data_IF_485376886860
#
_entry.id   IF_485376886860
#
_cell.length_a   1.000
_cell.length_b   1.000
_cell.length_c   1.000
_cell.angle_alpha   90.00
_cell.angle_beta   90.00
_cell.angle_gamma   90.00
#
_symmetry.space_group_name_H-M   'P 1'
#
loop_
_entity.id
_entity.type
_entity.pdbx_description
1 polymer ?
#
# COMPACT_ATOMS: atom_id res chain seq x y z
N UNK A 1 -12.79 -16.44 -12.52
CA UNK A 1 -12.68 -15.43 -11.61
C UNK A 1 -11.74 -14.18 -12.69
N UNK A 2 -12.16 -13.32 -13.57
CA UNK A 2 -11.55 -12.36 -14.49
C UNK A 2 -10.44 -11.75 -13.85
N UNK A 3 -8.70 -11.80 -14.68
CA UNK A 3 -7.65 -11.59 -14.02
C UNK A 3 -8.16 -9.82 -14.30
N UNK A 4 -7.16 -9.35 -12.48
CA UNK A 4 -7.68 -8.04 -12.54
C UNK A 4 -6.74 -6.97 -13.58
N UNK A 5 -6.10 -7.99 -13.94
CA UNK A 5 -5.00 -7.07 -15.06
C UNK A 5 -4.67 -6.98 -16.71
N UNK A 6 -6.21 -7.58 -16.63
CA UNK A 6 -6.45 -8.25 -18.09
C UNK A 6 -6.82 -6.99 -18.65
N UNK A 7 -6.37 -6.41 -20.27
CA UNK A 7 -6.49 -4.95 -20.51
C UNK A 7 -7.41 -4.77 -21.52
N UNK A 8 -8.84 -4.97 -20.94
CA UNK A 8 -10.10 -5.65 -21.91
C UNK A 8 -10.86 -3.81 -21.44
N UNK A 9 -10.94 -3.57 -22.59
CA UNK A 9 -11.67 -1.96 -22.19
C UNK A 9 -13.21 -2.12 -21.53
N UNK A 10 -13.02 -2.55 -20.77
CA UNK A 10 -14.43 -2.44 -19.61
C UNK A 10 -14.04 -1.08 -19.10
N UNK A 11 -15.03 -0.41 -19.05
CA UNK A 11 -15.15 1.11 -18.33
C UNK A 11 -14.82 0.49 -17.07
N UNK A 12 -13.52 0.58 -16.48
CA UNK A 12 -12.31 0.48 -15.48
C UNK A 12 -12.28 1.59 -14.65
N UNK A 13 -13.52 2.09 -13.87
CA UNK A 13 -14.14 3.02 -12.85
C UNK A 13 -12.13 3.58 -12.59
N UNK A 14 -12.05 5.20 -12.72
CA UNK A 14 -10.48 5.32 -12.71
C UNK A 14 -10.36 5.25 -10.98
N UNK A 15 -10.75 5.68 -10.11
CA UNK A 15 -10.19 5.47 -8.93
C UNK A 15 -11.03 4.19 -8.34
N UNK A 16 -10.52 2.97 -7.56
CA UNK A 16 -11.08 1.74 -7.16
C UNK A 16 -10.14 1.54 -6.17
N UNK A 17 -10.61 1.41 -4.85
CA UNK A 17 -9.37 0.30 -4.13
C UNK A 17 -9.39 -0.93 -4.82
N UNK A 18 -8.17 -1.77 -5.05
CA UNK A 18 -8.62 -3.02 -5.07
C UNK A 18 -7.44 -3.58 -4.21
N UNK A 19 -7.57 -4.44 -3.58
CA UNK A 19 -7.11 -5.26 -2.49
C UNK A 19 -7.51 -7.14 -2.34
N UNK A 20 -6.78 -7.66 -1.44
CA UNK A 20 -6.62 -8.94 -1.15
C UNK A 20 -7.47 -8.77 0.00
N UNK A 21 -8.78 -9.57 -0.04
CA UNK A 21 -9.48 -9.03 1.05
C UNK A 21 -10.48 -10.86 1.18
N UNK A 22 -10.93 -11.34 2.74
CA UNK A 22 -11.65 -12.20 3.14
C UNK A 22 -13.20 -11.68 3.22
N UNK A 23 -13.41 -12.93 4.51
CA UNK A 23 -15.05 -12.14 4.86
C UNK A 23 -14.80 -11.79 6.41
N UNK A 24 -13.02 -11.69 6.93
CA UNK A 24 -12.91 -10.92 7.81
C UNK A 24 -11.86 -9.60 8.15
N UNK A 25 -11.18 -9.54 7.18
CA UNK A 25 -9.87 -9.44 6.91
C UNK A 25 -9.38 -8.59 5.32
N UNK A 26 -8.99 -7.36 5.34
CA UNK A 26 -8.33 -6.87 4.19
C UNK A 26 -6.98 -6.97 4.71
N UNK A 27 -6.01 -7.30 3.41
CA UNK A 27 -4.58 -7.04 3.38
C UNK A 27 -3.93 -5.89 2.77
N UNK A 28 -2.90 -5.11 3.84
CA UNK A 28 -2.63 -3.91 3.31
C UNK A 28 -0.72 -4.33 3.49
N UNK A 29 -0.28 -3.43 2.23
CA UNK A 29 1.29 -3.68 2.53
C UNK A 29 1.94 -2.47 2.77
N UNK A 30 3.50 -2.73 3.50
CA UNK A 30 3.90 -2.17 3.83
C UNK A 30 5.41 -2.67 3.60
N UNK A 31 6.95 -1.64 3.36
CA UNK A 31 8.05 -2.06 3.82
C UNK A 31 8.61 -1.71 4.58
N UNK A 32 10.08 -2.48 5.40
CA UNK A 32 10.44 -2.03 6.55
C UNK A 32 11.60 -2.41 6.76
N UNK A 33 12.58 -1.94 7.21
CA UNK A 33 14.23 -2.85 7.32
C UNK A 33 13.66 -4.37 8.07
N UNK A 34 14.83 -5.26 7.80
CA UNK A 34 14.87 -6.40 8.57
C UNK A 34 14.61 -6.30 9.32
N UNK A 35 15.53 -5.48 10.61
CA UNK A 35 15.05 -5.36 12.05
C UNK A 35 13.53 -5.60 12.40
N UNK A 36 12.75 -4.42 11.93
CA UNK A 36 11.74 -4.29 12.35
C UNK A 36 10.86 -5.40 11.93
N UNK A 37 10.84 -5.62 10.46
CA UNK A 37 10.03 -6.42 9.80
C UNK A 37 10.04 -8.16 11.07
N UNK A 38 11.41 -8.66 11.00
CA UNK A 38 11.97 -9.39 11.43
C UNK A 38 10.98 -9.32 12.94
N UNK A 39 11.31 -8.80 14.09
CA UNK A 39 10.16 -8.52 15.07
C UNK A 39 9.20 -8.38 15.19
N UNK A 40 8.53 -7.34 14.07
CA UNK A 40 6.69 -7.61 13.84
C UNK A 40 6.11 -8.99 13.53
N UNK A 41 6.74 -9.42 12.47
CA UNK A 41 6.95 -11.56 11.98
C UNK A 41 6.63 -12.18 13.24
N UNK A 42 8.02 -11.89 14.04
CA UNK A 42 7.70 -13.25 15.33
C UNK A 42 6.79 -12.96 15.91
N UNK A 43 7.14 -11.68 16.36
CA UNK A 43 5.83 -11.58 17.81
C UNK A 43 4.26 -10.80 17.65
N UNK A 44 3.95 -10.99 15.83
CA UNK A 44 3.05 -10.80 15.22
C UNK A 44 2.25 -9.36 15.96
N UNK A 45 3.40 -8.18 16.21
CA UNK A 45 3.32 -7.26 16.05
C UNK A 45 4.01 -6.17 15.48
N UNK A 46 3.17 -4.83 15.10
CA UNK A 46 4.06 -4.38 14.29
C UNK A 46 5.22 -3.46 15.04
N UNK A 47 4.93 -2.83 16.20
CA UNK A 47 5.94 -1.94 16.91
C UNK A 47 6.57 -2.85 17.54
N UNK A 48 6.85 -4.03 17.66
CA UNK A 48 8.04 -5.09 18.23
C UNK A 48 8.97 -4.51 18.60
N UNK A 49 9.90 -3.90 17.60
CA UNK A 49 10.99 -3.36 17.61
C UNK A 49 11.10 -1.89 17.77
N UNK A 50 12.28 -1.86 18.73
CA UNK A 50 12.91 -0.45 19.21
C UNK A 50 12.81 0.63 18.26
N UNK A 51 13.27 0.00 16.95
CA UNK A 51 13.06 1.03 16.17
C UNK A 51 12.03 1.42 15.03
N UNK A 52 11.21 0.46 15.29
CA UNK A 52 9.67 1.48 15.37
C UNK A 52 9.75 2.50 15.61
N UNK A 53 8.83 3.56 15.07
CA UNK A 53 8.84 5.17 14.87
C UNK A 53 7.73 5.42 14.98
N UNK A 54 6.44 5.65 15.70
CA UNK A 54 5.15 6.09 15.24
C UNK A 54 5.18 7.24 15.29
N UNK A 55 6.08 7.69 15.43
CA UNK A 55 5.85 9.77 15.24
C UNK A 55 6.09 10.52 14.01
N UNK A 56 5.97 9.70 12.67
CA UNK A 56 5.37 10.01 11.88
C UNK A 56 4.35 9.62 11.16
N UNK A 57 4.01 10.07 9.65
CA UNK A 57 3.20 9.51 9.32
C UNK A 57 3.09 8.38 8.54
N UNK A 58 2.85 7.24 8.16
CA UNK A 58 3.15 5.94 7.79
C UNK A 58 2.14 5.27 6.63
N UNK A 59 2.29 5.25 5.48
CA UNK A 59 1.23 4.93 4.52
C UNK A 59 1.27 3.28 3.86
N UNK A 60 0.05 3.44 4.19
CA UNK A 60 -0.40 1.74 3.97
C UNK A 60 -0.78 1.66 2.47
N UNK A 61 -0.51 0.33 1.53
CA UNK A 61 -1.19 0.21 0.13
C UNK A 61 -1.74 -1.08 -0.11
N UNK A 62 -3.16 -0.83 -0.43
CA UNK A 62 -3.90 -2.41 -0.73
C UNK A 62 -3.46 -2.84 -1.68
N UNK A 63 -2.91 -2.31 -2.82
CA UNK A 63 -2.21 -2.82 -4.04
C UNK A 63 -0.92 -3.66 -3.67
N UNK A 64 -0.57 -4.47 -4.35
CA UNK A 64 0.71 -5.13 -4.52
C UNK A 64 1.37 -4.81 -5.50
N UNK A 65 0.88 -4.66 -6.50
CA UNK A 65 1.67 -4.35 -7.59
C UNK A 65 2.33 -2.64 -7.42
N UNK A 66 1.32 -1.98 -6.63
CA UNK A 66 2.23 -0.50 -6.26
C UNK A 66 2.41 -0.54 -5.54
N UNK A 67 2.65 -1.22 -3.96
CA UNK A 67 3.52 -1.78 -3.73
C UNK A 67 4.81 -2.21 -3.79
N UNK A 68 5.11 -2.74 -4.93
CA UNK A 68 6.55 -3.84 -5.37
C UNK A 68 7.05 -2.51 -6.61
N UNK A 69 6.42 -1.51 -7.30
CA UNK A 69 6.66 -0.66 -7.91
C UNK A 69 7.27 0.72 -6.89
N UNK A 70 7.21 1.06 -5.44
CA UNK A 70 7.51 1.78 -4.16
C UNK A 70 8.37 1.10 -3.46
N UNK A 71 8.24 0.15 -3.57
CA UNK A 71 9.75 -1.32 -3.05
C UNK A 71 10.67 -1.47 -4.42
N UNK A 72 10.52 -1.20 -5.22
CA UNK A 72 11.13 -2.42 -5.89
C UNK A 72 11.41 -3.76 -5.85
N UNK A 73 10.53 -3.95 -5.40
CA UNK A 73 11.06 -5.44 -4.71
C UNK A 73 11.77 -5.78 -3.77
N UNK A 74 11.85 -4.40 -3.03
CA UNK A 74 12.43 -4.56 -1.52
C UNK A 74 13.83 -4.87 -1.92
N UNK A 75 14.77 -4.13 -2.99
CA UNK A 75 15.88 -4.01 -3.39
C UNK A 75 16.09 -2.55 -3.63
N UNK A 76 14.90 -1.75 -3.42
CA UNK A 76 15.29 0.10 -3.23
C UNK A 76 16.32 0.94 -2.25
N UNK A 77 15.82 0.29 -1.16
CA UNK A 77 16.41 0.79 0.12
C UNK A 77 16.35 -0.22 1.43
N UNK A 78 17.63 -0.43 2.12
CA UNK A 78 17.58 -0.90 3.43
C UNK A 78 16.80 -0.91 4.37
N UNK A 79 16.10 0.96 4.69
CA UNK A 79 15.28 1.04 4.72
C UNK A 79 13.66 -0.15 4.94
N UNK A 80 13.81 -0.60 3.45
CA UNK A 80 12.73 -1.06 3.12
C UNK A 80 13.04 -2.34 2.50
N UNK A 81 13.71 -3.00 2.91
CA UNK A 81 14.40 -4.58 3.13
C UNK A 81 13.51 -5.51 3.23
N UNK A 82 12.17 -5.83 3.81
CA UNK A 82 11.56 -6.52 3.74
C UNK A 82 9.82 -6.23 3.60
N UNK A 83 8.92 -6.92 3.19
CA UNK A 83 7.75 -5.98 3.01
C UNK A 83 6.95 -7.34 3.58
N UNK A 84 6.14 -6.59 3.92
CA UNK A 84 4.90 -7.24 5.10
C UNK A 84 3.49 -7.24 4.45
N UNK A 85 2.51 -8.15 4.52
CA UNK A 85 1.31 -7.99 4.58
C UNK A 85 0.96 -7.90 5.63
N UNK A 86 0.27 -7.30 6.15
CA UNK A 86 -0.51 -6.89 7.03
C UNK A 86 -2.22 -7.16 7.27
N UNK A 87 -2.81 -7.45 7.91
CA UNK A 87 -4.38 -8.15 7.25
C UNK A 87 -4.96 -7.26 8.74
N UNK A 88 -5.65 -6.42 8.52
CA UNK A 88 -6.68 -6.09 9.72
C UNK A 88 -8.17 -5.88 9.14
N UNK A 89 -8.94 -6.05 10.09
CA UNK A 89 -10.67 -6.03 9.99
C UNK A 89 -10.69 -4.93 8.95
N UNK A 90 -12.14 -5.22 8.09
CA UNK A 90 -12.82 -4.30 7.09
C UNK A 90 -13.44 -3.47 8.29
N UNK A 91 -13.95 -3.06 9.87
CA UNK A 91 -14.49 -2.02 10.58
C UNK A 91 -13.17 -1.17 10.52
N UNK A 92 -12.30 -1.22 10.55
CA UNK A 92 -10.69 -0.94 11.14
C UNK A 92 -10.38 -0.19 9.74
N UNK A 93 -10.23 -0.73 8.42
CA UNK A 93 -9.91 0.04 7.52
C UNK A 93 -11.09 0.81 7.05
N UNK A 94 -12.63 0.92 7.23
CA UNK A 94 -13.44 1.42 6.98
C UNK A 94 -13.48 2.95 7.80
N UNK A 95 -13.02 2.65 9.02
CA UNK A 95 -12.40 3.78 9.65
C UNK A 95 -11.62 4.79 9.12
N UNK A 96 -10.51 3.82 9.09
CA UNK A 96 -9.59 4.60 8.18
C UNK A 96 -10.09 5.67 7.14
N UNK A 97 -10.56 4.86 6.34
CA UNK A 97 -11.38 5.47 4.97
C UNK A 97 -12.10 6.77 5.05
N UNK A 98 -13.28 6.55 6.08
CA UNK A 98 -13.90 8.03 6.83
C UNK A 98 -13.22 8.94 7.62
N UNK A 99 -12.24 8.70 8.28
CA UNK A 99 -11.22 9.92 8.57
C UNK A 99 -10.52 10.59 7.86
N UNK A 100 -10.50 9.95 6.17
CA UNK A 100 -9.66 10.37 4.98
C UNK A 100 -10.21 11.78 5.00
N UNK A 101 -8.92 12.47 4.70
CA UNK A 101 -9.51 13.51 4.05
C UNK A 101 -8.65 13.57 2.74
N UNK A 102 -9.19 13.92 1.56
CA UNK A 102 -8.47 14.05 0.15
C UNK A 102 -7.07 14.97 0.53
N UNK A 103 -6.29 14.57 0.18
CA UNK A 103 -4.76 15.62 -0.54
C UNK A 103 -5.22 15.62 -1.61
N UNK A 104 -5.22 17.07 -1.67
CA UNK A 104 -5.13 17.91 -3.61
C UNK A 104 -4.07 16.97 -4.17
N UNK A 105 -4.31 16.64 -5.46
CA UNK A 105 -2.77 16.24 -6.43
C UNK A 105 -1.96 16.90 -6.23
N UNK A 106 -0.80 17.10 -6.45
CA UNK A 106 0.28 18.49 -6.36
C UNK A 106 0.15 18.68 -7.74
N UNK A 107 -0.42 20.10 -8.13
CA UNK A 107 -0.63 20.39 -9.23
C UNK A 107 0.54 20.73 -10.01
N UNK A 108 1.55 20.02 -10.98
CA UNK A 108 2.16 20.16 -12.15
C UNK A 108 2.97 18.63 -11.91
N UNK A 109 2.93 17.51 -12.77
CA UNK A 109 3.94 16.47 -12.83
C UNK A 109 4.88 16.99 -13.80
N UNK A 110 5.78 18.01 -12.91
CA UNK A 110 7.50 17.72 -13.70
C UNK A 110 7.52 16.33 -12.84
N UNK A 111 7.87 15.63 -14.13
CA UNK A 111 8.78 14.30 -13.60
C UNK A 111 9.27 14.60 -12.29
N UNK A 112 8.92 14.17 -11.22
CA UNK A 112 9.76 14.00 -9.90
C UNK A 112 11.01 13.12 -10.68
N UNK A 113 12.13 13.72 -10.30
CA UNK A 113 13.58 13.08 -10.21
C UNK A 113 13.48 11.72 -8.98
N UNK A 114 12.97 11.07 -9.21
CA UNK A 114 14.22 9.70 -8.35
C UNK A 114 15.11 10.90 -7.42
N UNK A 115 14.33 10.25 -5.49
CA UNK A 115 15.48 10.84 -4.09
C UNK A 115 13.76 11.71 -3.76
N UNK A 116 13.44 10.96 -2.84
CA UNK A 116 13.14 11.61 -1.53
C UNK A 116 11.82 11.15 -0.74
N UNK A 117 11.44 9.68 -0.67
CA UNK A 117 10.95 9.06 0.27
C UNK A 117 11.55 7.94 1.01
N UNK A 118 11.83 8.66 2.73
CA UNK A 118 12.66 8.05 3.43
C UNK A 118 14.34 7.79 3.71
N UNK A 119 14.53 8.81 3.78
CA UNK A 119 15.86 9.11 4.82
C UNK A 119 15.20 10.45 6.08
N UNK A 120 16.05 9.77 7.08
CA UNK A 120 15.36 10.77 8.42
C UNK A 120 16.04 11.90 8.39
N UNK A 121 15.31 12.83 7.54
CA UNK A 121 16.21 14.87 7.92
C UNK A 121 15.17 15.28 8.19
N UNK A 122 15.64 16.02 9.12
CA UNK A 122 14.87 17.12 10.15
C UNK A 122 14.56 18.24 9.60
N UNK A 123 13.42 19.15 9.50
CA UNK A 123 13.17 20.69 9.87
C UNK A 123 11.93 20.68 10.34
N UNK A 124 12.30 21.59 11.76
CA UNK A 124 11.00 22.23 12.04
C UNK A 124 10.36 23.39 11.25
N UNK A 125 9.12 23.45 10.97
CA UNK A 125 8.48 24.60 10.65
C UNK A 125 7.01 24.24 11.55
N UNK A 126 7.06 25.79 12.25
CA UNK A 126 5.72 25.97 12.98
C UNK A 126 4.67 27.14 12.23
N UNK A 127 3.49 26.37 11.35
CA UNK A 127 2.32 27.13 10.77
C UNK A 127 1.21 26.28 10.79
N UNK A 128 0.70 27.25 11.78
CA UNK A 128 -0.78 27.23 12.31
C UNK A 128 -1.93 25.90 11.71
N UNK A 129 -2.20 25.12 12.62
CA UNK A 129 -2.65 23.92 12.74
C UNK A 129 -4.10 24.20 12.29
N UNK A 130 -4.44 24.05 10.50
CA UNK A 130 -5.68 23.84 10.23
C UNK A 130 -5.95 22.09 11.03
N UNK A 131 -7.22 21.56 11.50
CA UNK A 131 -7.80 20.64 12.25
C UNK A 131 -6.95 19.47 11.00
N UNK A 132 -6.00 18.67 11.89
CA UNK A 132 -5.15 18.00 11.17
C UNK A 132 -5.57 16.40 10.98
N UNK A 133 -5.84 16.47 9.12
CA UNK A 133 -6.81 15.36 9.09
C UNK A 133 -5.99 13.92 8.97
N UNK A 134 -6.32 13.38 10.48
CA UNK A 134 -5.65 12.11 10.65
C UNK A 134 -5.29 11.27 9.68
N UNK A 135 -6.05 11.34 8.88
CA UNK A 135 -5.82 9.80 7.73
C UNK A 135 -6.01 10.92 6.36
N UNK A 136 -4.66 11.19 5.30
CA UNK A 136 -4.52 11.53 3.89
C UNK A 136 -4.80 10.16 2.83
N UNK A 137 -5.40 10.38 1.83
CA UNK A 137 -5.10 9.81 0.61
C UNK A 137 -5.01 10.43 -0.71
N UNK A 138 -4.02 9.80 -1.37
CA UNK A 138 -3.65 9.87 -2.65
C UNK A 138 -4.30 8.63 -3.71
N UNK A 139 -4.68 9.42 -4.39
CA UNK A 139 -5.03 8.36 -5.81
C UNK A 139 -3.70 8.63 -6.29
N UNK A 140 -2.85 7.29 -6.70
CA UNK A 140 -1.40 7.52 -7.27
C UNK A 140 -1.76 6.51 -9.05
N UNK A 141 -0.89 6.50 -9.62
CA UNK A 141 -1.34 5.70 -11.10
C UNK A 141 -0.99 3.84 -10.48
N UNK A 142 -1.61 3.02 -10.87
CA UNK A 142 -1.40 1.73 -10.57
C UNK A 142 -0.70 0.94 -11.77
N UNK A 143 0.08 0.12 -11.22
CA UNK A 143 1.00 -1.13 -11.59
C UNK A 143 0.46 -2.56 -12.37
N UNK A 144 0.88 -2.63 -13.34
CA UNK A 144 0.72 -4.50 -13.80
C UNK A 144 1.76 -4.97 -13.28
N UNK A 145 1.65 -6.44 -12.78
CA UNK A 145 2.80 -6.46 -12.23
C UNK A 145 4.15 -6.71 -13.09
N UNK A 146 4.46 -6.21 -14.16
CA UNK A 146 5.61 -5.88 -14.68
C UNK A 146 5.85 -4.60 -14.85
N UNK A 147 4.98 -3.95 -13.60
CA UNK A 147 5.19 -1.93 -13.21
C UNK A 147 5.05 -1.19 -14.35
N UNK A 148 4.05 -1.78 -15.48
CA UNK A 148 4.15 -0.42 -16.17
C UNK A 148 2.79 0.30 -15.57
N UNK A 149 2.37 1.39 -16.32
CA UNK A 149 1.75 2.41 -16.00
C UNK A 149 0.44 1.94 -16.18
N UNK A 150 -0.60 1.52 -15.76
CA UNK A 150 -2.27 1.56 -15.72
C UNK A 150 -3.09 2.83 -16.21
N UNK A 151 -4.55 2.45 -16.88
CA UNK A 151 -5.28 3.67 -16.67
C UNK A 151 -5.67 4.19 -15.30
N UNK A 152 -6.17 3.12 -14.56
CA UNK A 152 -7.08 3.77 -13.26
C UNK A 152 -6.03 3.89 -12.82
N UNK A 153 -6.09 4.30 -11.38
CA UNK A 153 -5.90 4.34 -9.96
C UNK A 153 -5.65 3.41 -8.78
N UNK A 154 -4.95 3.50 -7.97
CA UNK A 154 -4.16 2.68 -6.59
C UNK A 154 -4.68 3.97 -5.62
N UNK A 155 -5.25 3.52 -4.67
CA UNK A 155 -4.90 4.16 -3.20
C UNK A 155 -4.05 4.50 -2.75
N UNK A 156 -3.48 5.27 -2.13
CA UNK A 156 -2.37 5.16 -0.91
C UNK A 156 -3.36 6.28 0.70
N UNK A 157 -2.69 5.54 1.56
CA UNK A 157 -3.65 5.47 2.96
C UNK A 157 -2.79 6.07 3.84
N UNK A 158 -2.40 7.37 4.07
CA UNK A 158 -1.39 7.82 4.88
C UNK A 158 -2.04 8.34 6.51
N UNK A 159 -1.41 7.43 7.09
CA UNK A 159 -2.33 7.49 8.83
C UNK A 159 -1.10 8.33 9.53
N UNK A 160 -2.00 9.17 10.05
CA UNK A 160 -1.17 10.45 11.07
C UNK A 160 -0.30 9.55 12.20
N UNK A 161 0.41 10.38 12.86
CA UNK A 161 1.20 10.47 14.21
C UNK A 161 0.80 9.91 15.03
N UNK A 162 -0.45 10.40 15.56
CA UNK A 162 -1.87 10.80 16.25
C UNK A 162 -2.62 8.94 16.06
N UNK A 163 -2.39 9.12 14.72
CA UNK A 163 -3.58 7.17 14.93
C UNK A 163 -2.36 6.43 14.87
N UNK A 164 -0.75 6.34 14.47
CA UNK A 164 -0.17 5.48 13.89
C UNK A 164 0.14 4.11 14.97
N UNK A 165 0.13 4.77 16.11
CA UNK A 165 -0.13 4.27 17.72
C UNK A 165 -0.57 3.11 17.71
N UNK A 166 -2.56 3.65 17.71
CA UNK A 166 -3.42 2.72 17.73
C UNK A 166 -3.22 1.72 16.49
N UNK A 167 -3.54 2.33 15.12
CA UNK A 167 -3.27 1.38 13.84
C UNK A 167 -2.21 -0.03 14.16
N UNK A 168 -0.95 0.77 14.83
CA UNK A 168 0.59 -0.33 14.60
C UNK A 168 -0.08 -1.89 16.35
N UNK A 169 -0.58 -1.20 17.05
CA UNK A 169 -0.50 -1.96 18.26
C UNK A 169 -2.29 -2.82 18.35
N UNK A 170 -2.97 -2.27 18.00
CA UNK A 170 -4.71 -3.00 17.58
C UNK A 170 -5.48 -2.78 16.23
N UNK A 171 -4.89 -2.77 15.43
CA UNK A 171 -5.19 -2.72 13.97
C UNK A 171 -5.26 -3.90 13.03
N UNK A 172 -3.73 -4.21 13.78
CA UNK A 172 -2.82 -5.23 12.74
C UNK A 172 -3.55 -6.62 13.05
N UNK A 173 -3.91 -8.08 12.83
CA UNK A 173 -4.47 -8.86 13.46
C UNK A 173 -3.65 -10.16 12.72
N UNK A 174 -2.87 -9.91 11.93
CA UNK A 174 -1.66 -10.41 11.48
C UNK A 174 -0.50 -10.04 10.26
N UNK A 175 0.56 -10.79 10.44
CA UNK A 175 1.49 -10.19 9.70
C UNK A 175 2.31 -11.37 8.81
N UNK A 176 2.38 -11.00 8.20
CA UNK A 176 3.57 -12.39 6.80
C UNK A 176 4.43 -11.51 6.10
N UNK A 177 5.56 -12.23 6.36
CA UNK A 177 6.85 -11.70 5.60
C UNK A 177 6.25 -12.06 4.03
N UNK A 178 6.28 -11.18 2.75
CA UNK A 178 5.79 -11.48 1.57
C UNK A 178 7.23 -11.23 1.10
N UNK A 179 8.37 -10.56 1.45
CA UNK A 179 9.22 -10.30 0.67
C UNK A 179 9.75 -11.52 -0.38
N UNK A 180 10.20 -12.72 -0.16
CA UNK A 180 10.68 -13.83 -1.32
C UNK A 180 9.40 -13.82 -2.13
N UNK A 181 8.13 -13.84 -2.22
CA UNK A 181 7.52 -14.01 -2.64
C UNK A 181 7.29 -12.58 -3.92
N UNK A 182 7.77 -11.30 -3.50
CA UNK A 182 7.95 -10.13 -4.12
C UNK A 182 9.23 -10.07 -5.25
N UNK A 183 10.23 -10.53 -4.37
CA UNK A 183 11.60 -11.21 -5.08
C UNK A 183 11.32 -12.48 -5.98
N UNK A 184 10.81 -13.56 -5.90
CA UNK A 184 10.01 -14.80 -6.79
C UNK A 184 9.25 -13.76 -8.06
N UNK A 185 8.53 -12.91 -7.68
CA UNK A 185 7.61 -12.28 -8.98
C UNK A 185 8.72 -11.25 -9.95
N UNK A 186 9.99 -10.70 -9.26
CA UNK A 186 11.02 -10.14 -10.14
C UNK A 186 11.54 -10.97 -11.08
N UNK A 187 11.98 -12.13 -10.03
CA UNK A 187 13.00 -13.11 -11.24
C UNK A 187 12.04 -13.83 -12.06
N UNK A 188 10.87 -14.26 -12.26
CA UNK A 188 10.23 -14.98 -12.51
C UNK A 188 9.57 -13.80 -14.14
N UNK A 189 9.12 -13.09 -14.36
CA UNK A 189 9.41 -11.58 -15.08
C UNK A 189 10.79 -11.34 -15.63
N UNK A 190 11.53 -11.54 -15.12
CA UNK A 190 12.95 -11.55 -15.63
C UNK A 190 13.42 -12.70 -16.28
N UNK A 191 13.22 -13.86 -16.14
CA UNK A 191 13.61 -15.04 -16.43
C UNK A 191 12.63 -15.33 -17.56
N UNK A 192 11.42 -15.30 -17.19
CA UNK A 192 10.40 -15.82 -18.69
C UNK A 192 9.69 -14.55 -19.52
N UNK A 193 10.22 -13.69 -19.73
CA UNK A 193 9.53 -12.49 -20.28
C UNK A 193 7.91 -12.64 -20.98
N UNK A 194 7.76 -13.65 -21.29
CA UNK A 194 6.66 -14.14 -21.82
C UNK A 194 5.39 -14.74 -20.96
N UNK A 195 6.04 -14.79 -19.91
CA UNK A 195 4.88 -15.15 -18.69
C UNK A 195 3.77 -14.59 -18.46
N UNK A 196 2.34 -15.11 -18.55
CA UNK A 196 0.79 -14.55 -18.17
C UNK A 196 0.82 -13.78 -17.37
N UNK A 197 -0.05 -12.63 -16.97
CA UNK A 197 -0.66 -12.32 -15.85
C UNK A 197 -1.34 -13.49 -15.30
N UNK A 198 -2.07 -14.04 -15.80
CA UNK A 198 -2.57 -15.42 -15.64
C UNK A 198 -1.86 -16.24 -14.63
N UNK A 199 -0.64 -16.71 -15.35
CA UNK A 199 0.18 -17.74 -14.90
C UNK A 199 1.19 -17.13 -13.48
N UNK A 200 1.69 -15.83 -13.83
CA UNK A 200 1.82 -15.04 -12.42
C UNK A 200 0.94 -15.05 -11.32
N UNK A 201 -0.40 -15.15 -11.53
CA UNK A 201 -1.23 -15.58 -10.68
C UNK A 201 -1.51 -17.26 -10.43
N UNK A 202 -1.64 -17.68 -11.28
CA UNK A 202 -1.70 -19.34 -10.76
C UNK A 202 -0.40 -19.97 -9.89
N UNK A 203 0.57 -19.30 -10.14
CA UNK A 203 2.03 -19.65 -9.27
C UNK A 203 1.84 -18.69 -7.87
N UNK A 204 1.18 -17.29 -7.77
CA UNK A 204 0.88 -17.72 -6.39
C UNK A 204 1.58 -15.84 -6.32
N UNK A 205 2.52 -15.38 -7.41
CA UNK A 205 3.28 -14.09 -7.11
C UNK A 205 2.70 -13.27 -7.40
N UNK A 206 1.58 -12.94 -7.86
CA UNK A 206 0.51 -12.09 -7.94
C UNK A 206 -0.23 -12.26 -6.92
N UNK A 207 -1.51 -11.70 -5.79
CA UNK A 207 -2.54 -11.94 -5.78
C UNK A 207 -3.67 -11.79 -6.45
N UNK A 208 -4.90 -12.43 -6.37
CA UNK A 208 -6.05 -12.27 -6.67
C UNK A 208 -6.56 -10.93 -6.01
N UNK A 209 -6.09 -9.59 -6.62
CA UNK A 209 -7.34 -8.21 -5.84
C UNK A 209 -8.37 -7.86 -6.54
N UNK A 210 -9.30 -7.67 -5.90
CA UNK A 210 -10.69 -7.70 -6.20
C UNK A 210 -10.91 -6.23 -6.01
N UNK A 211 -11.69 -5.67 -6.47
CA UNK A 211 -12.77 -4.50 -5.72
C UNK A 211 -12.83 -4.62 -4.79
N UNK A 212 -12.36 -3.72 -3.88
CA UNK A 212 -13.18 -3.46 -2.47
C UNK A 212 -14.42 -2.36 -1.98
N UNK A 213 -15.39 -3.00 -2.37
CA UNK A 213 -16.38 -1.82 -2.47
C UNK A 213 -16.95 -1.50 -0.84
N UNK A 214 -16.83 0.03 -0.74
CA UNK A 214 -16.62 0.84 0.05
C UNK A 214 -18.43 1.07 0.34
N UNK A 215 -19.30 1.85 1.33
CA UNK A 215 -20.17 2.47 1.49
C UNK A 215 -20.10 3.73 0.57
N UNK A 216 -21.20 4.49 -0.01
CA UNK A 216 -21.47 5.52 -0.88
C UNK A 216 -20.80 6.76 -0.42
N UNK A 217 -20.80 7.05 0.92
CA UNK A 217 -20.67 8.30 1.15
C UNK A 217 -19.13 8.33 1.25
N UNK A 218 -18.46 7.11 1.48
CA UNK A 218 -17.17 7.12 1.55
C UNK A 218 -16.93 7.28 -0.04
N UNK A 219 -17.13 6.39 -1.16
CA UNK A 219 -16.75 6.57 -2.39
C UNK A 219 -17.24 7.97 -2.89
N UNK A 220 -17.95 9.09 -2.01
CA UNK A 220 -17.78 10.27 -2.84
C UNK A 220 -17.21 11.12 -1.43
N UNK A 221 -16.52 10.63 -0.72
CA UNK A 221 -15.55 11.99 -0.08
C UNK A 221 -14.25 11.25 -0.52
N UNK A 222 -14.06 10.33 -1.14
CA UNK A 222 -12.84 9.91 -1.73
C UNK A 222 -12.75 9.88 -3.32
N UNK A 223 -13.85 10.14 -3.52
CA UNK A 223 -13.85 10.72 -5.18
C UNK A 223 -13.91 9.57 -6.14
N UNK A 224 -14.48 8.32 -5.89
CA UNK A 224 -14.34 7.34 -6.45
C UNK A 224 -15.25 7.44 -7.71
N UNK A 225 -14.51 6.97 -9.05
CA UNK A 225 -15.26 6.97 -10.26
C UNK A 225 -14.98 6.18 -11.01
#
# INVERSE_FOLDING_TARGET
MANPYSSREETTNQRQIRALYDEETITVYQAYSSEIASAAVLQQKLNASPQFRPTRMTWIKPSWCWMMYRSGYSYKDKNQARILALKMKHEHFLELLKAASLTTEPAGSKEVTQDSHDAATSVADNKEKPSVAVVRVQWDPERSPRLEKLSYRSIQIGISSALAATWADGWIVDIEDVTDKARALEREIRENPEITDDELLRQGLVPLEREYLVPAEVQQALKMD
#
